data_IF_413299308999
#
_entry.id   IF_413299308999
#
_cell.length_a   1.000
_cell.length_b   1.000
_cell.length_c   1.000
_cell.angle_alpha   90.00
_cell.angle_beta   90.00
_cell.angle_gamma   90.00
#
_symmetry.space_group_name_H-M   'P 1'
#
loop_
_entity.id
_entity.type
_entity.pdbx_description
1 polymer ?
#
# COMPACT_ATOMS: atom_id res chain seq x y z
N UNK A 1 28.78 -12.47 12.27
CA UNK A 1 28.29 -11.00 12.83
C UNK A 1 27.56 -12.00 13.94
N UNK A 2 27.67 -11.05 15.01
CA UNK A 2 27.15 -11.78 16.56
C UNK A 2 25.94 -11.16 16.35
N UNK A 3 24.91 -10.13 15.85
CA UNK A 3 24.51 -8.93 16.31
C UNK A 3 23.32 -8.75 14.57
N UNK A 4 22.46 -8.61 15.03
CA UNK A 4 21.31 -7.83 13.77
C UNK A 4 21.67 -6.23 13.90
N UNK A 5 21.44 -5.81 12.84
CA UNK A 5 21.68 -4.52 12.57
C UNK A 5 20.38 -3.97 11.95
N UNK A 6 20.63 -2.66 12.23
CA UNK A 6 19.50 -1.77 11.44
C UNK A 6 20.45 -0.38 11.44
N UNK A 7 20.38 -0.19 9.88
CA UNK A 7 21.61 0.78 9.95
C UNK A 7 20.27 2.15 8.42
N UNK A 8 21.25 3.12 8.46
CA UNK A 8 20.59 4.15 7.23
C UNK A 8 21.44 4.06 5.85
N UNK A 9 21.20 3.81 5.14
CA UNK A 9 21.32 4.14 3.67
C UNK A 9 21.22 5.24 3.16
N UNK A 10 21.99 6.25 2.20
CA UNK A 10 21.71 7.25 1.23
C UNK A 10 22.02 6.91 0.55
N UNK A 11 20.86 7.16 -0.52
CA UNK A 11 21.36 7.59 -2.52
C UNK A 11 20.59 8.57 -2.46
N UNK A 12 20.99 8.65 -3.90
CA UNK A 12 20.31 10.27 -4.25
C UNK A 12 18.59 10.07 -5.20
N UNK A 13 18.80 8.41 -5.79
CA UNK A 13 17.68 8.56 -5.90
C UNK A 13 17.32 6.86 -5.96
N UNK A 14 16.65 6.61 -4.83
CA UNK A 14 16.62 5.02 -3.60
C UNK A 14 15.63 4.25 -4.62
N UNK A 15 15.72 3.04 -5.20
CA UNK A 15 15.22 1.98 -5.86
C UNK A 15 14.32 1.12 -4.85
N UNK A 16 14.35 1.28 -3.09
CA UNK A 16 13.60 0.74 -2.21
C UNK A 16 13.51 2.14 -0.98
N UNK A 17 12.64 1.29 -0.19
CA UNK A 17 12.06 2.15 1.15
C UNK A 17 12.94 1.59 2.28
N UNK A 18 13.00 0.11 2.07
CA UNK A 18 14.04 -0.60 3.01
C UNK A 18 13.98 -1.86 2.66
N UNK A 19 14.79 -2.44 2.97
CA UNK A 19 15.27 -3.77 2.57
C UNK A 19 15.72 -4.43 4.09
N UNK A 20 15.10 -5.81 4.51
CA UNK A 20 15.05 -6.99 5.33
C UNK A 20 15.82 -8.12 4.96
N UNK A 21 17.25 -8.80 4.57
CA UNK A 21 17.89 -9.57 4.45
C UNK A 21 18.15 -10.32 5.31
N UNK A 22 17.92 -11.62 5.59
CA UNK A 22 18.10 -12.50 6.28
C UNK A 22 19.26 -13.54 5.72
N UNK A 23 20.00 -13.94 6.64
CA UNK A 23 21.05 -15.34 6.18
C UNK A 23 20.29 -16.70 7.39
N UNK A 24 20.11 -17.63 6.20
CA UNK A 24 19.22 -18.69 7.41
C UNK A 24 20.22 -19.75 6.97
N UNK A 25 20.17 -20.90 8.13
CA UNK A 25 20.84 -22.05 7.67
C UNK A 25 19.77 -22.97 7.37
N UNK A 26 20.65 -23.78 5.75
CA UNK A 26 19.50 -24.45 5.29
C UNK A 26 19.37 -25.75 5.84
N UNK A 27 19.99 -26.21 6.85
CA UNK A 27 20.18 -27.45 7.51
C UNK A 27 18.89 -27.11 8.66
N UNK A 28 18.55 -25.92 9.35
CA UNK A 28 18.07 -26.18 10.46
C UNK A 28 16.45 -24.88 10.39
N UNK A 29 16.69 -24.54 9.03
CA UNK A 29 16.01 -23.01 8.84
C UNK A 29 16.32 -22.07 10.01
N UNK A 30 17.20 -21.79 10.99
CA UNK A 30 17.77 -20.97 11.77
C UNK A 30 18.57 -19.92 11.46
N UNK A 31 17.53 -18.71 11.68
CA UNK A 31 18.26 -17.09 11.30
C UNK A 31 19.48 -17.00 11.83
N UNK A 32 20.50 -16.49 11.36
CA UNK A 32 21.80 -16.83 11.38
C UNK A 32 22.23 -15.48 12.20
N UNK A 33 21.73 -14.13 10.72
CA UNK A 33 21.88 -13.17 10.91
C UNK A 33 20.63 -12.38 10.10
N UNK A 34 20.60 -10.99 10.42
CA UNK A 34 19.65 -9.99 9.22
C UNK A 34 20.52 -8.66 9.83
N UNK A 35 20.33 -7.72 8.28
CA UNK A 35 20.67 -6.80 8.06
C UNK A 35 19.67 -5.69 7.39
N UNK A 36 19.03 -5.47 8.58
CA UNK A 36 17.78 -4.51 7.87
C UNK A 36 18.72 -2.95 7.07
N UNK A 37 18.31 -2.75 6.20
CA UNK A 37 18.84 -1.29 5.92
C UNK A 37 17.80 -0.50 5.24
N UNK A 38 17.15 0.76 6.31
CA UNK A 38 16.58 2.13 5.50
C UNK A 38 17.37 3.25 4.71
N UNK A 39 16.71 3.53 3.95
CA UNK A 39 16.79 4.35 3.04
C UNK A 39 16.32 5.81 3.30
N UNK A 40 17.36 6.51 3.72
CA UNK A 40 17.63 7.98 4.36
C UNK A 40 16.12 8.71 3.14
N UNK A 41 16.76 9.27 1.96
CA UNK A 41 15.54 9.75 1.41
C UNK A 41 14.12 9.26 1.11
N UNK A 42 13.93 7.61 1.42
CA UNK A 42 12.51 7.87 1.66
C UNK A 42 12.01 8.43 2.54
N UNK A 43 12.78 8.44 3.63
CA UNK A 43 11.84 9.41 4.86
C UNK A 43 11.58 11.00 4.38
N UNK A 44 12.05 11.05 3.16
CA UNK A 44 12.08 12.65 2.42
C UNK A 44 10.06 12.19 1.93
N UNK A 45 10.04 10.96 1.21
CA UNK A 45 8.41 10.68 1.35
C UNK A 45 7.30 11.06 2.78
N UNK A 46 7.54 10.43 3.76
CA UNK A 46 7.01 10.43 4.96
C UNK A 46 6.93 12.06 5.05
N UNK A 47 8.05 13.18 5.13
CA UNK A 47 8.20 14.24 4.98
C UNK A 47 6.89 14.94 4.46
N UNK A 48 7.02 14.77 2.82
CA UNK A 48 6.00 15.27 1.82
C UNK A 48 4.59 14.82 2.97
N UNK A 49 4.27 13.69 3.62
CA UNK A 49 2.93 13.28 4.07
C UNK A 49 2.62 14.06 4.99
N UNK A 50 3.53 14.75 5.63
CA UNK A 50 3.18 15.94 6.93
C UNK A 50 2.99 17.14 5.73
N UNK A 51 3.15 17.63 4.85
CA UNK A 51 3.24 18.57 4.45
C UNK A 51 1.61 18.90 3.69
N UNK A 52 1.20 17.45 3.04
CA UNK A 52 0.38 17.34 2.30
C UNK A 52 -1.05 17.02 3.24
N UNK A 53 -0.73 15.89 3.84
CA UNK A 53 -1.90 15.85 4.67
C UNK A 53 -2.21 16.28 6.34
N UNK A 54 -2.98 16.83 6.62
CA UNK A 54 -3.78 16.87 8.25
C UNK A 54 -2.93 15.79 9.34
N UNK A 55 -1.41 16.98 9.95
CA UNK A 55 -1.76 15.47 11.33
C UNK A 55 -1.33 16.29 12.86
N UNK A 56 -1.30 15.73 13.56
CA UNK A 56 -0.98 16.28 14.89
C UNK A 56 0.11 15.26 15.26
N UNK A 57 1.02 15.83 16.77
CA UNK A 57 2.28 14.63 17.21
C UNK A 57 1.92 13.61 18.02
N UNK A 58 0.11 13.47 18.22
CA UNK A 58 -0.31 11.66 18.02
C UNK A 58 -0.84 11.22 17.20
N UNK A 59 -1.04 11.52 15.94
CA UNK A 59 -1.37 11.03 14.62
C UNK A 59 -0.16 11.64 13.57
N UNK A 60 0.78 11.44 13.69
CA UNK A 60 2.22 11.68 12.53
C UNK A 60 2.25 10.35 11.41
N UNK A 61 1.83 10.99 10.39
CA UNK A 61 2.04 10.45 9.26
C UNK A 61 3.46 9.54 8.91
N UNK A 62 4.22 10.60 8.78
CA UNK A 62 6.12 10.13 8.98
C UNK A 62 6.59 9.76 10.46
N UNK A 63 6.00 9.30 11.56
CA UNK A 63 6.36 8.36 12.43
C UNK A 63 6.08 7.52 12.34
N UNK A 64 4.45 6.95 11.84
CA UNK A 64 3.75 5.72 11.65
C UNK A 64 4.44 5.10 10.49
N UNK A 65 4.62 5.95 9.48
CA UNK A 65 5.17 5.13 7.88
C UNK A 65 6.89 4.62 8.60
N UNK A 66 7.52 5.37 9.89
CA UNK A 66 9.36 4.79 9.90
C UNK A 66 8.92 3.73 11.05
N UNK A 67 7.43 3.51 11.80
CA UNK A 67 7.30 2.33 12.75
C UNK A 67 6.42 1.54 11.64
N UNK A 68 5.77 1.62 10.97
CA UNK A 68 5.50 0.13 10.33
C UNK A 68 6.63 0.12 9.24
N UNK A 69 7.41 0.68 8.36
CA UNK A 69 8.34 0.22 7.70
C UNK A 69 9.61 -0.78 8.71
N UNK A 70 10.21 -0.16 9.76
CA UNK A 70 10.43 -0.90 10.32
C UNK A 70 10.07 -2.41 10.83
N UNK A 71 8.86 -2.57 11.44
CA UNK A 71 8.24 -3.27 11.58
C UNK A 71 7.97 -4.48 10.58
N UNK A 72 8.05 -3.99 9.37
CA UNK A 72 8.07 -4.87 8.07
C UNK A 72 9.32 -5.53 7.76
N UNK A 73 10.42 -4.59 7.54
CA UNK A 73 11.83 -5.32 7.44
C UNK A 73 12.02 -6.17 8.65
N UNK A 74 11.99 -5.96 9.48
CA UNK A 74 11.85 -6.64 11.27
C UNK A 74 10.94 -8.34 10.98
N UNK A 75 9.81 -8.15 10.52
CA UNK A 75 9.25 -9.03 9.85
C UNK A 75 9.98 -10.47 9.11
N UNK A 76 10.54 -9.68 7.97
CA UNK A 76 11.05 -10.49 6.87
C UNK A 76 12.64 -10.78 7.72
N UNK A 77 12.78 -10.47 8.94
CA UNK A 77 14.39 -11.33 9.77
C UNK A 77 14.03 -12.33 10.22
N UNK A 78 12.38 -12.27 10.43
CA UNK A 78 11.81 -13.54 11.60
C UNK A 78 11.22 -14.42 10.60
N UNK A 79 11.25 -14.60 9.39
CA UNK A 79 10.87 -15.59 8.58
C UNK A 79 9.63 -15.18 7.82
N UNK A 80 9.01 -13.89 7.80
CA UNK A 80 7.73 -13.62 7.18
C UNK A 80 7.98 -13.06 5.84
N UNK A 81 6.80 -13.20 5.33
CA UNK A 81 6.93 -13.03 3.65
C UNK A 81 6.02 -12.21 3.29
N UNK A 82 6.05 -11.39 2.39
CA UNK A 82 5.34 -10.19 1.95
C UNK A 82 3.76 -11.56 1.53
N UNK A 83 2.46 -10.35 2.64
CA UNK A 83 1.42 -11.00 2.33
C UNK A 83 0.59 -9.41 2.19
N UNK A 84 0.29 -9.04 0.47
CA UNK A 84 -0.59 -8.54 -0.06
C UNK A 84 -1.72 -8.75 0.02
N UNK A 85 -2.54 -9.62 0.60
CA UNK A 85 -3.80 -10.01 0.71
C UNK A 85 -4.23 -9.03 2.42
N UNK A 86 -3.14 -8.30 2.70
CA UNK A 86 -3.63 -8.04 4.50
C UNK A 86 -4.37 -6.84 4.51
N UNK A 87 -4.40 -6.40 3.51
CA UNK A 87 -5.05 -4.65 2.97
C UNK A 87 -6.94 -5.03 2.87
N UNK A 88 -6.71 -6.11 2.82
CA UNK A 88 -8.83 -6.41 2.40
C UNK A 88 -9.18 -7.10 3.56
N UNK A 89 -8.81 -6.30 4.37
CA UNK A 89 -9.66 -6.46 5.80
C UNK A 89 -10.71 -5.88 6.38
N UNK A 90 -10.59 -4.46 6.16
CA UNK A 90 -11.74 -3.60 6.92
C UNK A 90 -12.77 -3.14 5.44
N UNK A 91 -13.86 -2.86 5.83
CA UNK A 91 -14.48 -2.02 4.95
C UNK A 91 -13.84 -0.33 4.94
N UNK A 92 -14.65 0.01 3.87
CA UNK A 92 -13.91 1.78 3.26
C UNK A 92 -14.14 2.73 4.36
N UNK A 93 -14.86 2.40 4.90
CA UNK A 93 -14.70 3.34 6.64
C UNK A 93 -14.13 3.05 7.68
N UNK A 94 -14.13 1.86 7.62
CA UNK A 94 -13.85 1.27 8.89
C UNK A 94 -12.33 1.41 8.76
N UNK A 95 -11.86 1.34 7.99
CA UNK A 95 -10.37 1.22 7.89
C UNK A 95 -9.64 2.43 8.09
N UNK A 96 -10.32 3.86 8.83
CA UNK A 96 -10.15 5.23 9.19
C UNK A 96 -11.04 5.22 10.31
N UNK A 97 -11.91 4.29 10.89
CA UNK A 97 -11.83 4.37 12.77
C UNK A 97 -11.05 3.75 13.27
N UNK A 98 -10.26 4.45 14.25
CA UNK A 98 -9.61 3.93 15.01
C UNK A 98 -10.34 3.01 16.27
N UNK A 99 -11.59 3.25 16.67
CA UNK A 99 -12.15 2.47 17.57
C UNK A 99 -12.34 0.73 16.66
N UNK A 100 -12.29 0.70 15.80
CA UNK A 100 -12.51 -0.55 15.16
C UNK A 100 -11.02 -1.35 14.54
N UNK A 101 -10.35 -0.35 14.68
CA UNK A 101 -8.63 -0.85 13.81
C UNK A 101 -7.46 -1.02 14.99
N UNK A 102 -7.99 -0.24 16.23
CA UNK A 102 -6.46 0.19 16.86
C UNK A 102 -5.63 0.79 16.48
N UNK A 103 -4.44 -0.16 16.20
CA UNK A 103 -3.67 0.57 16.17
C UNK A 103 -2.80 -0.13 14.49
N UNK A 104 -3.85 -0.74 14.16
CA UNK A 104 -3.43 -1.96 12.75
C UNK A 104 -4.71 -1.37 11.31
N UNK A 105 -3.84 -0.85 10.47
CA UNK A 105 -4.81 -0.50 9.33
C UNK A 105 -5.53 -1.63 8.43
N UNK A 106 -4.61 -2.58 8.81
CA UNK A 106 -4.37 -4.04 7.77
C UNK A 106 -3.96 -5.54 8.71
N UNK A 107 -4.39 -6.81 8.14
CA UNK A 107 -4.26 -7.56 8.74
C UNK A 107 -2.64 -8.35 8.99
N UNK A 108 -1.62 -7.66 8.20
CA UNK A 108 -0.70 -7.99 8.46
C UNK A 108 0.55 -6.28 8.15
N UNK A 109 1.43 -6.41 9.10
CA UNK A 109 2.57 -5.38 8.27
C UNK A 109 3.54 -6.09 7.25
N UNK A 110 3.66 -7.16 6.49
CA UNK A 110 3.88 -7.68 5.52
C UNK A 110 3.38 -7.38 4.14
N UNK A 111 2.49 -6.40 3.97
CA UNK A 111 1.85 -5.44 3.02
C UNK A 111 2.21 -4.62 2.48
N UNK A 112 2.52 -3.87 1.55
CA UNK A 112 2.64 -2.22 0.69
C UNK A 112 1.26 -1.40 0.51
N UNK A 113 0.74 -1.30 1.91
CA UNK A 113 0.06 -0.85 2.43
C UNK A 113 -0.04 0.63 2.04
N UNK A 114 -0.76 1.30 1.36
CA UNK A 114 -0.97 3.07 0.77
C UNK A 114 -1.01 3.96 2.31
N UNK A 115 -0.76 4.92 2.24
CA UNK A 115 -0.79 5.88 3.22
C UNK A 115 -2.68 6.16 3.59
N UNK A 116 -3.33 5.37 4.52
CA UNK A 116 -4.85 5.33 4.61
C UNK A 116 -4.95 7.24 5.15
N UNK A 117 -6.03 7.61 4.16
CA UNK A 117 -6.20 9.15 4.77
C UNK A 117 -7.71 9.05 4.62
N UNK A 118 -8.22 9.38 5.34
CA UNK A 118 -10.16 9.80 5.55
C UNK A 118 -10.43 10.68 4.40
N UNK A 119 -11.42 10.48 4.03
CA UNK A 119 -12.27 11.31 2.66
C UNK A 119 -12.81 12.64 3.44
N UNK A 120 -13.04 13.67 3.13
CA UNK A 120 -13.57 14.85 3.22
C UNK A 120 -14.73 14.15 4.38
N UNK A 121 -15.24 15.15 5.86
CA UNK A 121 -16.01 14.27 6.70
C UNK A 121 -16.07 13.38 7.70
N UNK A 122 -15.03 12.12 7.21
CA UNK A 122 -14.94 11.24 8.46
C UNK A 122 -13.33 11.75 9.04
N UNK A 123 -13.56 11.58 10.27
CA UNK A 123 -11.96 11.21 11.07
C UNK A 123 -10.94 10.64 10.74
N UNK A 124 -9.66 11.35 10.97
CA UNK A 124 -8.54 10.50 10.33
C UNK A 124 -7.82 9.25 11.17
N UNK A 125 -8.23 8.30 11.42
CA UNK A 125 -7.88 7.11 11.82
C UNK A 125 -6.13 7.51 11.73
N UNK A 126 -5.94 6.18 11.81
CA UNK A 126 -4.14 6.26 11.46
C UNK A 126 -3.69 6.31 9.98
N UNK A 127 -2.42 6.21 10.01
CA UNK A 127 -2.23 6.56 8.31
C UNK A 127 -1.52 5.78 7.96
N UNK A 128 -0.56 4.58 8.87
CA UNK A 128 -0.15 3.79 8.78
C UNK A 128 -0.16 2.40 9.97
N UNK A 129 -0.16 1.15 9.68
CA UNK A 129 -0.11 0.31 11.00
C UNK A 129 1.26 0.48 12.16
N UNK A 130 0.92 0.67 12.80
CA UNK A 130 2.04 0.76 14.31
C UNK A 130 1.89 -0.21 15.30
N UNK A 131 1.31 -1.31 14.79
CA UNK A 131 1.26 -2.84 15.51
C UNK A 131 1.43 -3.77 14.86
N UNK A 132 1.58 -5.28 14.97
CA UNK A 132 1.82 -6.37 14.20
C UNK A 132 0.03 -6.53 14.23
N UNK A 133 -0.21 -6.87 12.74
CA UNK A 133 -1.74 -7.67 12.81
C UNK A 133 -1.91 -8.73 12.86
N UNK A 134 -3.00 -8.95 13.18
CA UNK A 134 -3.74 -10.46 13.51
C UNK A 134 -3.00 -11.48 12.75
N UNK A 135 -2.84 -11.75 11.17
CA UNK A 135 -2.08 -12.81 10.48
C UNK A 135 -0.67 -12.63 11.05
N UNK A 136 0.18 -11.27 11.37
CA UNK A 136 1.84 -11.67 11.95
C UNK A 136 1.70 -12.42 13.05
N UNK A 137 0.54 -12.24 14.10
CA UNK A 137 0.86 -12.86 15.09
C UNK A 137 0.43 -14.22 15.31
N UNK A 138 -0.69 -14.80 14.54
CA UNK A 138 -0.64 -16.08 14.27
C UNK A 138 0.29 -16.79 13.49
N UNK A 139 0.75 -16.21 12.28
CA UNK A 139 2.06 -17.21 11.30
C UNK A 139 3.22 -17.22 12.62
N UNK A 140 3.44 -15.85 13.22
CA UNK A 140 4.60 -16.18 14.38
C UNK A 140 3.95 -17.25 15.46
N UNK A 141 2.92 -17.50 16.03
CA UNK A 141 2.27 -18.46 16.93
C UNK A 141 2.64 -19.80 16.43
N UNK A 142 2.19 -19.77 15.29
CA UNK A 142 2.53 -20.80 14.46
C UNK A 142 3.61 -21.78 14.19
N UNK A 143 5.11 -20.43 13.43
CA UNK A 143 6.04 -21.09 13.92
C UNK A 143 7.06 -21.00 14.92
N UNK A 144 6.54 -21.01 15.89
CA UNK A 144 7.63 -20.23 17.23
C UNK A 144 7.16 -20.50 18.22
N UNK A 145 5.36 -21.06 18.22
CA UNK A 145 5.18 -21.21 19.94
C UNK A 145 5.83 -22.83 20.20
N UNK A 146 6.61 -23.01 20.95
CA UNK A 146 7.22 -24.50 21.73
C UNK A 146 6.30 -25.69 21.90
N UNK A 147 6.65 -26.37 21.44
CA UNK A 147 5.73 -27.94 21.86
C UNK A 147 4.54 -27.84 21.56
N UNK A 148 4.23 -27.08 20.12
CA UNK A 148 2.70 -27.11 19.44
C UNK A 148 2.18 -28.39 19.18
N UNK A 149 1.49 -29.18 20.07
CA UNK A 149 0.71 -30.02 19.42
C UNK A 149 0.03 -30.48 18.10
N UNK A 150 -0.18 -31.45 17.69
CA UNK A 150 -0.94 -31.78 16.20
C UNK A 150 -2.14 -31.05 15.96
N UNK A 151 -3.48 -31.14 17.57
CA UNK A 151 -4.81 -30.75 17.65
C UNK A 151 -4.21 -28.93 17.24
N UNK A 152 -3.47 -28.50 18.47
CA UNK A 152 -3.49 -27.15 18.15
C UNK A 152 -2.47 -26.82 16.72
N UNK A 153 -2.35 -27.12 16.46
CA UNK A 153 -1.73 -27.19 14.70
C UNK A 153 -2.47 -26.91 13.90
N UNK A 154 -3.54 -28.16 13.96
CA UNK A 154 -4.69 -28.05 13.27
C UNK A 154 -5.61 -26.82 13.56
N UNK A 155 -5.42 -26.70 14.72
CA UNK A 155 -7.07 -25.52 14.99
C UNK A 155 -6.32 -23.93 14.14
N UNK A 156 -5.17 -23.92 14.56
CA UNK A 156 -4.55 -22.60 14.15
C UNK A 156 -4.67 -22.62 12.23
N UNK A 157 -4.36 -23.78 11.88
CA UNK A 157 -4.44 -23.79 10.37
C UNK A 157 -6.07 -23.51 9.92
N UNK A 158 -6.73 -24.05 10.61
CA UNK A 158 -8.40 -24.27 10.26
C UNK A 158 -8.85 -22.27 10.52
N UNK A 159 -7.60 -21.63 10.54
CA UNK A 159 -8.19 -20.16 10.70
C UNK A 159 -8.13 -19.51 9.72
N UNK A 160 -7.17 -20.00 8.72
CA UNK A 160 -6.47 -19.65 7.56
C UNK A 160 -7.78 -19.15 6.54
N UNK A 161 -8.61 -19.77 6.25
CA UNK A 161 -9.79 -19.41 5.46
C UNK A 161 -10.63 -17.64 5.79
N UNK A 162 -10.24 -17.59 7.30
CA UNK A 162 -10.97 -15.92 7.88
C UNK A 162 -9.98 -15.40 7.36
N UNK A 163 -10.92 -13.67 6.84
CA UNK A 163 -10.63 -12.94 6.09
C UNK A 163 -9.09 -11.98 6.89
N UNK A 164 -8.85 -12.11 8.18
CA UNK A 164 -8.09 -11.35 9.35
C UNK A 164 -6.73 -12.68 8.80
N UNK A 165 -6.39 -13.84 8.89
CA UNK A 165 -5.62 -14.91 8.16
C UNK A 165 -5.18 -14.90 6.62
N UNK A 166 -5.62 -14.28 5.74
CA UNK A 166 -5.59 -14.69 4.04
C UNK A 166 -4.50 -14.28 4.24
N UNK A 167 -3.55 -15.29 3.06
CA UNK A 167 -2.22 -14.93 2.74
C UNK A 167 -2.70 -14.73 0.89
N UNK A 168 -1.47 -13.85 0.87
CA UNK A 168 -1.23 -14.04 -0.61
C UNK A 168 -0.12 -13.29 -0.91
N UNK A 169 1.00 -13.72 -1.58
CA UNK A 169 2.57 -13.42 -1.59
C UNK A 169 2.56 -12.68 -2.82
N UNK A 170 4.49 -11.79 -3.25
CA UNK A 170 4.67 -11.83 -4.89
C UNK A 170 4.22 -12.48 -6.04
N UNK A 171 3.87 -13.80 -5.99
CA UNK A 171 3.84 -14.78 -7.24
C UNK A 171 2.43 -14.56 -7.13
N UNK A 172 1.50 -14.20 -6.52
CA UNK A 172 -0.14 -14.02 -6.63
C UNK A 172 -0.15 -12.38 -6.99
N UNK A 173 0.58 -11.35 -6.36
CA UNK A 173 0.32 -10.09 -6.33
C UNK A 173 1.07 -9.66 -7.68
N UNK A 174 2.44 -9.94 -8.10
CA UNK A 174 3.04 -9.79 -9.25
C UNK A 174 3.21 -10.45 -9.94
N UNK A 175 2.27 -10.67 -11.58
CA UNK A 175 2.50 -11.39 -12.34
C UNK A 175 2.48 -10.82 -13.36
N UNK A 176 2.62 -11.76 -14.38
CA UNK A 176 1.76 -11.75 -16.25
C UNK A 176 0.37 -11.85 -16.16
N UNK A 177 -0.19 -11.29 -17.09
CA UNK A 177 -1.73 -11.74 -17.20
C UNK A 177 -1.57 -12.96 -17.11
N UNK A 178 -2.92 -13.57 -16.17
CA UNK A 178 -3.55 -14.89 -15.39
C UNK A 178 -2.68 -15.18 -14.49
N UNK A 179 -1.81 -14.86 -13.84
CA UNK A 179 -1.22 -15.24 -12.44
C UNK A 179 -1.84 -13.79 -11.30
N UNK A 180 -2.32 -12.78 -11.74
CA UNK A 180 -2.57 -11.45 -10.48
C UNK A 180 -4.11 -11.91 -10.92
N UNK A 181 -4.92 -12.57 -11.02
CA UNK A 181 -6.46 -12.92 -11.00
C UNK A 181 -6.96 -12.64 -9.53
N UNK A 182 -6.53 -12.61 -8.41
CA UNK A 182 -7.29 -12.34 -7.03
C UNK A 182 -7.18 -10.80 -6.68
N UNK A 183 -8.36 -10.30 -6.98
CA UNK A 183 -8.38 -8.87 -6.64
C UNK A 183 -8.16 -8.45 -5.42
N UNK A 184 -8.23 -9.59 -4.58
CA UNK A 184 -7.71 -9.39 -2.56
C UNK A 184 -6.75 -9.27 -2.77
N UNK A 185 -5.31 -10.14 -3.48
CA UNK A 185 -4.24 -9.86 -3.28
C UNK A 185 -3.44 -8.86 -4.37
N UNK A 186 -3.15 -7.94 -3.93
CA UNK A 186 -2.68 -6.36 -4.67
C UNK A 186 -1.43 -5.14 -4.16
N UNK A 187 -0.73 -4.72 -4.17
CA UNK A 187 0.01 -3.97 -3.62
C UNK A 187 -0.63 -2.89 -4.09
N UNK A 188 -0.60 -1.97 -2.73
CA UNK A 188 -0.96 -0.61 -2.60
C UNK A 188 -2.24 0.06 -2.71
N UNK A 189 -3.08 -1.39 -2.57
CA UNK A 189 -4.61 -1.95 -2.73
C UNK A 189 -5.12 -0.96 -0.44
N UNK A 190 -6.26 -1.43 -0.56
CA UNK A 190 -6.89 -0.73 0.80
C UNK A 190 -8.30 -1.46 0.71
N UNK A 191 -8.48 -1.58 1.81
CA UNK A 191 -10.39 -2.27 1.93
C UNK A 191 -10.93 -3.47 1.55
N UNK A 192 -11.54 -4.25 1.77
CA UNK A 192 -12.45 -5.13 1.59
C UNK A 192 -13.59 -4.27 -0.13
N UNK A 193 -13.94 -3.34 0.20
CA UNK A 193 -14.41 -2.63 -0.48
C UNK A 193 -13.41 -1.81 -2.00
N UNK A 194 -12.72 -1.78 -2.49
CA UNK A 194 -11.70 -1.50 -3.16
C UNK A 194 -12.51 -0.17 -4.29
N UNK A 195 -13.57 -0.37 -4.96
CA UNK A 195 -14.55 0.33 -5.16
C UNK A 195 -14.59 1.53 -4.83
N UNK A 196 -15.42 1.25 -3.67
CA UNK A 196 -15.90 2.68 -2.40
C UNK A 196 -14.53 3.31 -2.06
N UNK A 197 -13.52 2.38 -1.55
CA UNK A 197 -12.46 2.99 -1.07
C UNK A 197 -11.39 4.06 -2.07
N UNK A 198 -11.89 3.47 -3.38
CA UNK A 198 -10.88 4.81 -4.28
C UNK A 198 -11.96 5.69 -5.28
N UNK A 199 -13.07 5.58 -4.83
CA UNK A 199 -13.80 6.42 -5.22
C UNK A 199 -13.89 7.46 -3.68
N UNK A 200 -13.64 7.65 -2.77
CA UNK A 200 -13.20 8.40 -1.76
C UNK A 200 -12.05 8.98 -1.65
N UNK A 201 -10.85 7.97 -2.27
CA UNK A 201 -9.79 8.58 -2.61
C UNK A 201 -9.39 9.81 -3.56
N UNK A 202 -10.55 9.22 -4.48
CA UNK A 202 -10.06 10.20 -5.76
C UNK A 202 -10.40 11.67 -5.28
N UNK A 203 -11.85 11.99 -4.63
CA UNK A 203 -12.35 12.88 -3.86
C UNK A 203 -11.02 13.50 -3.38
N UNK A 204 -10.37 13.09 -2.40
CA UNK A 204 -9.38 13.39 -1.82
C UNK A 204 -8.14 13.87 -2.22
N UNK A 205 -7.43 13.00 -3.18
CA UNK A 205 -6.88 13.24 -4.10
C UNK A 205 -6.99 14.97 -4.91
N UNK A 206 -7.95 14.43 -5.69
CA UNK A 206 -8.43 16.04 -6.79
C UNK A 206 -8.95 17.33 -5.64
N UNK A 207 -9.16 17.27 -4.37
CA UNK A 207 -8.97 18.54 -3.79
C UNK A 207 -7.34 18.63 -3.13
N UNK A 208 -6.64 17.66 -2.63
CA UNK A 208 -5.73 18.06 -2.45
C UNK A 208 -4.81 19.02 -4.20
N UNK A 209 -4.66 17.89 -5.13
CA UNK A 209 -4.14 18.66 -6.80
C UNK A 209 -4.76 20.12 -6.41
N UNK A 210 -5.90 20.42 -6.03
CA UNK A 210 -6.20 22.19 -6.21
C UNK A 210 -5.70 22.62 -5.63
N UNK A 211 -5.32 22.21 -3.92
CA UNK A 211 -4.59 23.03 -2.63
C UNK A 211 -3.47 23.10 -3.41
N UNK A 212 -2.51 21.97 -4.13
CA UNK A 212 -1.33 22.46 -3.86
C UNK A 212 -0.27 24.21 -4.56
N UNK A 213 -1.20 25.25 -4.99
CA UNK A 213 -0.92 26.16 -5.10
C UNK A 213 -0.42 26.71 -3.74
N UNK A 214 -1.24 26.61 -3.07
CA UNK A 214 -1.41 27.22 -1.48
C UNK A 214 -0.18 26.74 -0.49
N UNK A 215 -0.37 25.31 -0.87
CA UNK A 215 0.39 24.42 -0.38
C UNK A 215 1.93 24.68 0.39
N UNK A 216 1.95 25.45 -1.22
CA UNK A 216 3.83 25.25 -1.81
C UNK A 216 4.26 26.82 -1.99
N UNK A 217 3.19 27.76 -1.33
CA UNK A 217 3.08 28.97 -1.78
C UNK A 217 4.52 29.86 -0.50
N UNK A 218 5.06 29.39 0.61
CA UNK A 218 5.68 29.82 1.52
C UNK A 218 7.06 30.43 0.46
N UNK A 219 7.42 31.68 0.93
CA UNK A 219 9.19 32.05 0.33
C UNK A 219 9.76 30.80 0.72
N UNK A 220 10.82 30.63 -0.68
CA UNK A 220 11.40 29.77 -0.57
C UNK A 220 11.71 28.24 -0.77
N UNK A 221 10.25 27.59 -0.93
CA UNK A 221 9.61 26.83 -1.43
C UNK A 221 9.80 26.10 -3.20
N UNK A 222 10.40 25.19 -2.99
CA UNK A 222 10.79 24.72 -4.34
C UNK A 222 9.60 24.28 -5.50
N UNK A 223 9.82 24.52 -6.49
CA UNK A 223 8.51 24.25 -7.27
C UNK A 223 9.00 22.82 -7.83
N UNK A 224 9.83 22.17 -8.14
CA UNK A 224 10.70 20.57 -7.62
C UNK A 224 9.26 19.75 -6.72
N UNK A 225 9.69 21.10 -5.29
CA UNK A 225 8.66 19.60 -4.18
C UNK A 225 7.11 19.94 -4.65
N UNK A 226 6.51 20.94 -5.53
CA UNK A 226 5.46 20.86 -5.97
C UNK A 226 5.08 20.12 -7.05
N UNK A 227 6.21 19.95 -8.21
CA UNK A 227 5.78 19.00 -8.53
C UNK A 227 5.90 17.11 -8.83
N UNK A 228 6.73 17.08 -8.08
CA UNK A 228 6.87 15.61 -7.07
C UNK A 228 5.56 15.33 -6.62
N UNK A 229 4.98 16.66 -5.51
CA UNK A 229 3.95 16.26 -4.96
C UNK A 229 2.98 15.99 -5.64
N UNK A 230 2.48 16.99 -7.19
CA UNK A 230 1.33 17.13 -8.25
C UNK A 230 1.89 15.26 -8.66
N UNK A 231 2.50 15.01 -9.44
CA UNK A 231 3.01 13.35 -9.99
C UNK A 231 2.93 12.40 -8.88
N UNK A 232 3.44 12.69 -7.76
CA UNK A 232 2.55 11.10 -6.71
C UNK A 232 1.32 11.28 -6.86
N UNK A 233 0.56 12.56 -6.71
CA UNK A 233 -0.91 12.18 -6.33
C UNK A 233 -1.59 11.84 -7.65
N UNK A 234 -1.57 12.54 -8.52
CA UNK A 234 -1.74 12.06 -10.04
C UNK A 234 -1.39 10.22 -10.00
N UNK A 235 -0.05 9.89 -10.16
CA UNK A 235 -0.03 8.26 -10.06
C UNK A 235 -0.67 7.32 -9.16
N UNK A 236 -0.62 7.76 -7.97
CA UNK A 236 -1.93 7.31 -7.08
C UNK A 236 -3.04 7.59 -7.16
N UNK A 237 -3.75 7.82 -8.31
CA UNK A 237 -5.14 7.99 -9.04
C UNK A 237 -5.08 6.86 -10.03
N UNK A 238 -4.02 6.85 -10.75
CA UNK A 238 -3.73 5.58 -11.96
C UNK A 238 -3.47 4.37 -11.03
N UNK A 239 -2.62 4.03 -9.88
CA UNK A 239 -2.54 3.03 -9.07
C UNK A 239 -3.85 2.49 -8.68
N UNK A 240 -4.70 3.11 -8.04
CA UNK A 240 -5.97 2.92 -7.41
C UNK A 240 -7.10 2.27 -8.38
N UNK A 241 -6.86 2.91 -9.65
CA UNK A 241 -7.51 2.71 -10.83
C UNK A 241 -7.01 1.17 -11.39
N UNK A 242 -5.83 1.11 -11.67
CA UNK A 242 -5.01 -0.45 -11.81
C UNK A 242 -5.96 -1.55 -10.72
N UNK A 243 -6.15 -1.34 -9.33
CA UNK A 243 -6.75 -1.79 -8.77
C UNK A 243 -7.96 -2.02 -8.65
N UNK A 244 -8.77 -1.38 -8.75
CA UNK A 244 -9.79 -1.23 -9.22
C UNK A 244 -9.98 -2.16 -10.90
N UNK A 245 -9.34 -2.31 -11.56
CA UNK A 245 -9.92 -2.81 -13.17
C UNK A 245 -9.66 -4.41 -12.67
N UNK A 246 -8.95 -4.39 -11.89
CA UNK A 246 -8.48 -6.01 -11.06
C UNK A 246 -10.09 -6.86 -10.17
N UNK A 247 -11.29 -5.95 -10.29
CA UNK A 247 -12.17 -6.32 -9.69
C UNK A 247 -13.06 -7.27 -11.08
N UNK A 248 -12.96 -6.83 -12.74
CA UNK A 248 -13.45 -6.88 -14.08
C UNK A 248 -12.44 -8.35 -14.17
N UNK A 249 -13.68 -9.16 -14.30
CA UNK A 249 -13.10 -10.86 -15.00
C UNK A 249 -12.38 -11.18 -13.72
N UNK A 250 -12.12 -10.83 -12.57
CA UNK A 250 -11.05 -11.36 -11.07
C UNK A 250 -12.19 -12.76 -10.76
N UNK A 251 -10.84 -13.18 -10.22
CA UNK A 251 -11.56 -14.56 -9.31
C UNK A 251 -10.78 -14.79 -8.36
N UNK A 252 -11.69 -14.72 -6.56
CA UNK A 252 -10.98 -15.10 -5.73
C UNK A 252 -10.56 -16.30 -5.34
N UNK A 253 -9.26 -16.44 -4.72
CA UNK A 253 -8.63 -17.49 -4.40
C UNK A 253 -8.61 -18.25 -3.32
N UNK A 254 -9.15 -19.13 -2.45
CA UNK A 254 -8.85 -19.58 -1.19
C UNK A 254 -7.93 -20.98 -1.49
N UNK A 255 -6.75 -20.55 -0.75
CA UNK A 255 -6.25 -22.43 -0.32
C UNK A 255 -6.99 -22.87 1.04
N UNK A 256 -6.97 -24.26 0.21
CA UNK A 256 -8.03 -25.06 1.31
C UNK A 256 -6.88 -25.69 2.00
N UNK A 257 -7.13 -26.18 3.33
CA UNK A 257 -6.51 -27.38 3.69
C UNK A 257 -7.49 -28.98 3.69
N UNK A 258 -7.12 -29.99 3.75
CA UNK A 258 -8.16 -31.40 4.02
C UNK A 258 -9.11 -31.03 5.15
N UNK A 259 -10.62 -30.81 5.44
CA UNK A 259 -11.35 -31.03 6.03
C UNK A 259 -12.06 -28.98 5.51
N UNK A 260 -11.59 -28.41 4.72
CA UNK A 260 -12.20 -27.11 4.88
C UNK A 260 -13.09 -26.89 3.39
N UNK A 261 -13.98 -28.16 3.34
CA UNK A 261 -14.74 -28.44 2.46
C UNK A 261 -15.72 -27.51 2.19
N UNK A 262 -16.50 -26.79 3.37
CA UNK A 262 -17.35 -25.83 2.70
C UNK A 262 -17.19 -24.43 2.03
N UNK A 263 -15.79 -24.42 1.48
CA UNK A 263 -15.44 -22.90 0.79
C UNK A 263 -14.80 -23.73 0.19
N UNK A 264 -15.18 -22.77 -1.06
CA UNK A 264 -14.45 -23.02 -2.39
C UNK A 264 -13.50 -22.35 -2.65
N UNK A 265 -12.42 -23.43 -3.07
CA UNK A 265 -11.05 -22.69 -3.64
C UNK A 265 -11.04 -21.47 -4.99
N UNK A 266 -11.96 -21.57 -5.67
CA UNK A 266 -12.52 -20.37 -6.46
C UNK A 266 -13.62 -19.73 -6.75
N UNK A 267 -13.60 -18.47 -6.48
CA UNK A 267 -15.17 -18.08 -6.91
C UNK A 267 -15.12 -16.91 -7.26
N UNK A 268 -15.90 -16.58 -9.06
CA UNK A 268 -15.53 -15.39 -9.55
C UNK A 268 -16.08 -13.96 -8.71
N UNK A 269 -15.62 -12.92 -8.97
CA UNK A 269 -16.06 -11.80 -8.59
C UNK A 269 -17.47 -11.26 -8.62
N UNK A 270 -18.01 -11.53 -7.64
CA UNK A 270 -19.65 -11.25 -7.52
C UNK A 270 -20.19 -9.64 -9.17
N UNK A 271 -20.81 -9.82 -10.13
CA UNK A 271 -20.87 -9.58 -10.76
C UNK A 271 -21.43 -8.27 -10.34
N UNK A 272 -21.85 -7.89 -9.24
CA UNK A 272 -22.59 -6.19 -8.87
C UNK A 272 -21.12 -5.23 -8.62
N UNK A 273 -20.05 -6.24 -7.97
CA UNK A 273 -18.40 -5.86 -7.73
C UNK A 273 -17.84 -5.16 -8.99
N UNK A 274 -18.24 -6.33 -9.67
CA UNK A 274 -17.64 -5.73 -11.44
C UNK A 274 -17.99 -4.47 -12.44
N UNK A 275 -19.05 -4.47 -12.05
CA UNK A 275 -19.87 -3.24 -12.78
C UNK A 275 -19.93 -2.16 -12.00
N UNK A 276 -19.70 -2.52 -10.61
CA UNK A 276 -19.12 -1.20 -10.28
C UNK A 276 -18.34 -0.41 -10.11
N UNK A 277 -16.80 -1.43 -10.04
CA UNK A 277 -15.80 -1.29 -11.02
C UNK A 277 -15.82 -0.65 -12.30
N UNK A 278 -16.49 -1.46 -12.97
CA UNK A 278 -16.43 -0.89 -14.67
C UNK A 278 -17.32 0.45 -14.86
N UNK A 279 -18.40 0.99 -14.14
CA UNK A 279 -18.82 2.16 -13.63
C UNK A 279 -17.82 3.68 -13.06
N UNK A 280 -17.24 3.02 -12.16
CA UNK A 280 -16.11 3.53 -11.70
C UNK A 280 -15.00 4.10 -12.55
N UNK A 281 -14.39 3.34 -13.28
CA UNK A 281 -13.54 3.48 -14.70
C UNK A 281 -13.95 3.85 -15.35
N UNK A 282 -15.27 3.91 -16.18
CA UNK A 282 -15.54 4.44 -17.50
C UNK A 282 -16.30 6.17 -16.97
N UNK A 283 -16.50 6.46 -16.05
CA UNK A 283 -17.05 8.05 -15.17
C UNK A 283 -15.85 9.06 -14.60
N UNK A 284 -14.98 7.87 -14.35
CA UNK A 284 -13.59 8.85 -13.16
C UNK A 284 -12.12 8.49 -13.52
N UNK A 285 -12.19 7.87 -14.68
CA UNK A 285 -10.93 7.62 -15.32
C UNK A 285 -10.65 8.09 -16.58
N UNK A 286 -11.90 7.31 -17.78
CA UNK A 286 -11.87 7.93 -18.71
C UNK A 286 -12.92 8.98 -19.41
N UNK A 287 -13.81 9.35 -18.58
CA UNK A 287 -14.94 10.51 -18.83
C UNK A 287 -13.68 11.52 -19.31
N UNK A 288 -14.17 12.44 -19.96
CA UNK A 288 -13.83 13.85 -20.53
C UNK A 288 -13.48 15.21 -19.50
N UNK A 289 -12.35 15.57 -19.90
CA UNK A 289 -11.68 16.51 -18.83
C UNK A 289 -11.45 16.00 -17.47
N UNK A 290 -11.42 14.25 -16.76
CA UNK A 290 -11.07 13.84 -15.83
C UNK A 290 -9.70 14.57 -15.72
N UNK A 291 -8.29 14.16 -16.24
CA UNK A 291 -7.33 14.68 -16.26
C UNK A 291 -7.50 16.37 -17.08
N UNK A 292 -8.12 16.72 -16.95
CA UNK A 292 -7.72 18.76 -16.82
C UNK A 292 -7.73 19.10 -15.45
N UNK A 293 -6.22 19.85 -15.76
CA UNK A 293 -5.79 20.57 -14.41
C UNK A 293 -6.23 21.99 -14.67
N UNK A 294 -5.95 22.60 -13.72
CA UNK A 294 -6.02 24.34 -13.36
C UNK A 294 -4.96 24.21 -14.25
N UNK A 295 -4.68 26.02 -15.16
CA UNK A 295 -3.74 26.01 -15.76
C UNK A 295 -2.46 26.94 -14.54
N UNK A 296 -3.03 27.30 -13.86
CA UNK A 296 -1.90 27.39 -12.28
C UNK A 296 -1.30 26.85 -11.55
N UNK A 297 -2.15 25.45 -11.89
CA UNK A 297 -1.14 23.97 -11.23
C UNK A 297 -0.24 23.68 -12.49
N UNK A 298 -0.91 23.79 -13.53
CA UNK A 298 0.26 23.38 -14.70
C UNK A 298 1.30 24.03 -14.95
N UNK A 299 1.24 25.56 -14.58
CA UNK A 299 2.73 26.74 -14.73
C UNK A 299 3.51 26.18 -14.16
N UNK A 300 3.12 25.49 -12.74
CA UNK A 300 3.78 25.68 -11.68
C UNK A 300 4.89 24.34 -11.75
N UNK A 301 4.42 23.46 -12.64
CA UNK A 301 5.40 22.30 -12.94
C UNK A 301 6.64 22.25 -13.43
N UNK A 302 8.14 22.11 -12.67
CA UNK A 302 9.24 22.25 -12.88
C UNK A 302 10.19 21.34 -12.84
N UNK A 303 11.03 20.19 -13.36
CA UNK A 303 12.15 19.75 -13.08
C UNK A 303 13.27 20.11 -12.22
N UNK A 304 13.78 19.26 -11.81
CA UNK A 304 15.19 19.53 -11.30
C UNK A 304 16.00 19.88 -11.76
N UNK A 305 16.74 20.89 -11.97
CA UNK A 305 18.15 21.49 -12.43
C UNK A 305 18.87 20.28 -12.70
N UNK A 306 19.05 19.42 -12.37
CA UNK A 306 19.93 18.61 -12.46
C UNK A 306 19.56 16.86 -13.18
N UNK A 307 18.12 17.04 -13.48
CA UNK A 307 17.58 15.63 -14.15
C UNK A 307 18.03 15.10 -15.21
N UNK A 308 18.41 14.19 -15.30
CA UNK A 308 19.31 13.44 -16.50
C UNK A 308 18.52 13.33 -18.02
N UNK A 309 16.85 13.41 -17.54
CA UNK A 309 15.95 13.61 -18.55
C UNK A 309 15.64 14.77 -18.66
N UNK A 310 15.45 15.73 -19.71
CA UNK A 310 15.17 16.68 -20.04
C UNK A 310 13.83 16.07 -20.94
N UNK A 311 12.47 15.95 -20.34
CA UNK A 311 11.33 15.99 -21.43
C UNK A 311 11.50 17.64 -22.41
N UNK A 312 11.12 17.63 -23.51
CA UNK A 312 11.07 18.95 -24.19
C UNK A 312 9.94 19.70 -23.88
N UNK A 313 10.26 20.17 -23.36
CA UNK A 313 9.20 21.86 -22.70
C UNK A 313 7.92 22.27 -23.07
N UNK A 314 7.00 21.80 -22.37
CA UNK A 314 6.43 23.21 -22.70
C UNK A 314 4.99 22.12 -22.56
N UNK A 315 4.75 21.07 -23.04
CA UNK A 315 3.44 20.04 -23.02
C UNK A 315 3.12 19.36 -21.97
N UNK A 316 2.92 19.49 -20.95
CA UNK A 316 3.15 18.51 -19.78
C UNK A 316 1.23 17.83 -20.15
N UNK A 317 0.79 17.84 -20.45
CA UNK A 317 -0.67 17.44 -20.93
C UNK A 317 0.03 16.33 -21.68
N UNK A 318 0.34 16.04 -22.03
CA UNK A 318 0.35 15.02 -23.22
C UNK A 318 1.72 13.36 -22.33
N UNK A 319 2.02 14.06 -21.65
CA UNK A 319 2.97 13.59 -20.58
C UNK A 319 2.58 12.92 -19.58
N UNK A 320 1.57 13.66 -18.69
CA UNK A 320 0.48 13.15 -18.15
C UNK A 320 -0.70 12.33 -19.01
N UNK A 321 -1.01 12.49 -19.86
CA UNK A 321 -1.99 11.06 -20.77
C UNK A 321 -1.03 10.24 -20.32
N UNK A 322 0.13 9.76 -21.07
CA UNK A 322 1.23 8.95 -20.85
C UNK A 322 0.89 7.87 -20.21
N UNK A 323 1.54 9.05 -18.74
CA UNK A 323 1.94 8.20 -17.72
C UNK A 323 0.92 7.47 -17.11
N UNK A 324 -0.32 8.29 -17.07
CA UNK A 324 -1.92 7.23 -16.97
C UNK A 324 -2.37 6.45 -17.45
N UNK A 325 -2.10 6.43 -19.12
CA UNK A 325 -2.46 5.21 -19.88
C UNK A 325 -1.54 4.51 -20.38
N UNK A 326 -0.17 4.72 -20.26
CA UNK A 326 1.22 3.90 -20.70
C UNK A 326 1.37 2.61 -19.39
#
# INVERSE_FOLDING_TARGET
IQYNVVRWSSSPEPGFSGYGPSIGNPRTGELIAADIVQEFNAIKRGYNYRKLWVWTPENDPLEQWIISLTMHEVGHTIGLRHNFSASYLYGPREVHDKSITGNTTIASIMDYDPINIAPPGLEQGNYFPTEPGEYDRWAIEFAYKPNLSDEERAELLALSVLPAYRYGTDGDAMGTPGRNIDPRTRRGDMSNDVVTYTADRFITLDNKIAELPEIYSDEGETKNDFTNSFYSLVSDKGRFMDIVAGQVGGVYITRLVNGQDEVNAYEPVPYEKQKAAMNLITTKFFANGVWTFDPKILKNLQREKRATSYSSSGNEDPQLHDMVLG
#
